data_IF_043436635295
#
_entry.id   IF_043436635295
#
_cell.length_a   1.000
_cell.length_b   1.000
_cell.length_c   1.000
_cell.angle_alpha   90.00
_cell.angle_beta   90.00
_cell.angle_gamma   90.00
#
_symmetry.space_group_name_H-M   'P 1'
#
loop_
_entity.id
_entity.type
_entity.pdbx_description
1 polymer ?
#
# COMPACT_ATOMS: atom_id res chain seq x y z
N UNK A 1 -16.53 -15.93 3.94
CA UNK A 1 -15.31 -16.59 3.70
C UNK A 1 -14.37 -18.08 4.74
N UNK A 2 -13.83 -18.88 3.95
CA UNK A 2 -13.69 -20.70 4.78
C UNK A 2 -12.19 -20.05 4.53
N UNK A 3 -11.45 -19.98 5.30
CA UNK A 3 -10.07 -20.37 6.22
C UNK A 3 -9.63 -21.88 6.29
N UNK A 4 -8.62 -21.82 5.55
CA UNK A 4 -7.86 -22.89 5.82
C UNK A 4 -6.99 -22.93 7.11
N UNK A 5 -7.64 -24.32 7.45
CA UNK A 5 -6.86 -24.12 9.35
C UNK A 5 -5.49 -23.68 9.99
N UNK A 6 -4.46 -23.58 8.88
CA UNK A 6 -3.30 -22.88 8.91
C UNK A 6 -2.53 -21.46 8.79
N UNK A 7 -4.31 -20.76 7.87
CA UNK A 7 -4.33 -19.72 7.63
C UNK A 7 -4.91 -18.83 9.25
N UNK A 8 -5.53 -20.20 10.06
CA UNK A 8 -6.41 -19.28 11.47
C UNK A 8 -4.91 -19.43 12.19
N UNK A 9 -4.10 -20.54 12.01
CA UNK A 9 -2.86 -20.89 13.31
C UNK A 9 -2.09 -19.48 13.01
N UNK A 10 -1.82 -18.96 11.47
CA UNK A 10 -0.95 -17.69 11.01
C UNK A 10 -1.81 -16.35 11.59
N UNK A 11 -3.46 -16.39 11.66
CA UNK A 11 -4.20 -15.34 11.80
C UNK A 11 -4.41 -15.27 13.54
N UNK A 12 -3.93 -16.12 14.36
CA UNK A 12 -4.32 -16.44 16.03
C UNK A 12 -3.08 -16.24 16.34
N UNK A 13 -1.60 -15.21 15.93
CA UNK A 13 -0.59 -14.99 16.26
C UNK A 13 -1.07 -13.61 16.58
N UNK A 14 0.50 -12.85 17.69
CA UNK A 14 0.24 -11.70 17.76
C UNK A 14 0.89 -10.54 16.84
N UNK A 15 1.84 -11.38 16.07
CA UNK A 15 2.51 -10.65 14.76
C UNK A 15 1.17 -10.29 13.94
N UNK A 16 0.57 -11.25 13.88
CA UNK A 16 -0.79 -10.80 12.65
C UNK A 16 -2.11 -9.99 13.49
N UNK A 17 -2.65 -10.37 14.82
CA UNK A 17 -3.09 -9.65 15.32
C UNK A 17 -2.97 -8.31 16.18
N UNK A 18 -1.68 -7.59 15.49
CA UNK A 18 -1.61 -6.50 15.55
C UNK A 18 -1.84 -5.51 14.49
N UNK A 19 -2.13 -6.15 13.46
CA UNK A 19 -2.91 -5.31 12.29
C UNK A 19 -4.25 -4.66 12.39
N UNK A 20 -4.62 -5.36 13.60
CA UNK A 20 -6.45 -4.71 14.12
C UNK A 20 -5.68 -3.20 14.58
N UNK A 21 -4.77 -2.70 15.44
CA UNK A 21 -4.19 -1.62 16.00
C UNK A 21 -3.91 -0.73 14.89
N UNK A 22 -3.48 -1.31 13.41
CA UNK A 22 -2.99 -0.19 12.46
C UNK A 22 -4.14 0.26 11.74
N UNK A 23 -4.60 1.28 11.36
CA UNK A 23 -5.48 2.04 10.08
C UNK A 23 -5.09 1.79 8.69
N UNK A 24 -5.96 1.19 8.24
CA UNK A 24 -5.84 1.35 6.82
C UNK A 24 -5.29 2.61 6.00
N UNK A 25 -5.73 3.35 6.51
CA UNK A 25 -5.48 5.08 5.48
C UNK A 25 -5.28 6.03 6.48
N UNK A 26 -4.36 5.18 7.68
CA UNK A 26 -3.34 6.34 8.03
C UNK A 26 -4.38 7.35 9.06
N UNK A 27 -3.83 8.85 8.73
CA UNK A 27 -4.57 9.49 9.46
C UNK A 27 -5.83 10.07 8.86
N UNK A 28 -6.22 9.50 7.81
CA UNK A 28 -7.74 9.72 7.02
C UNK A 28 -8.51 9.68 7.83
N UNK A 29 -8.79 8.84 8.82
CA UNK A 29 -10.09 8.97 9.69
C UNK A 29 -10.56 10.30 10.46
N UNK A 30 -9.19 10.88 10.65
CA UNK A 30 -9.50 12.69 10.63
C UNK A 30 -9.93 13.50 9.98
N UNK A 31 -10.47 12.82 9.00
CA UNK A 31 -11.36 13.71 7.65
C UNK A 31 -12.13 12.81 7.37
N UNK A 32 -12.13 11.99 6.83
CA UNK A 32 -12.95 10.72 6.51
C UNK A 32 -13.87 9.87 7.84
N UNK A 33 -14.35 10.02 8.99
CA UNK A 33 -14.70 9.65 9.74
C UNK A 33 -15.01 7.74 9.67
N UNK A 34 -16.10 7.63 8.18
CA UNK A 34 -16.05 5.92 8.39
C UNK A 34 -14.84 5.50 7.88
N UNK A 35 -13.59 5.93 7.83
CA UNK A 35 -12.15 5.34 7.35
C UNK A 35 -11.75 4.74 8.60
N UNK A 36 -12.53 4.15 9.43
CA UNK A 36 -12.11 3.35 10.48
C UNK A 36 -11.52 1.97 10.92
N UNK A 37 -11.12 1.32 9.82
CA UNK A 37 -10.79 -0.16 9.48
C UNK A 37 -9.61 -0.20 9.55
N UNK A 38 -8.83 -1.28 9.55
CA UNK A 38 -7.25 -1.22 10.04
C UNK A 38 -7.15 -2.52 9.25
N UNK A 39 -5.49 -2.49 8.76
CA UNK A 39 -4.91 -3.60 7.84
C UNK A 39 -5.41 -4.89 7.96
N UNK A 40 -6.06 -5.38 9.31
CA UNK A 40 -6.06 -6.86 9.55
C UNK A 40 -7.59 -7.32 8.95
N UNK A 41 -8.65 -6.66 8.52
CA UNK A 41 -9.78 -6.55 7.91
C UNK A 41 -9.59 -6.88 6.38
N UNK A 42 -8.14 -6.08 5.48
CA UNK A 42 -8.11 -5.56 4.85
C UNK A 42 -7.26 -7.33 4.51
N UNK A 43 -5.92 -7.52 5.02
CA UNK A 43 -5.26 -8.90 5.02
C UNK A 43 -6.37 -10.01 4.49
N UNK A 44 -7.21 -9.91 5.77
CA UNK A 44 -8.20 -11.17 5.15
C UNK A 44 -9.27 -11.34 4.02
N UNK A 45 -9.54 -10.18 3.73
CA UNK A 45 -9.89 -10.13 2.00
C UNK A 45 -8.90 -10.55 0.87
N UNK A 46 -7.72 -9.86 1.10
CA UNK A 46 -7.05 -10.47 0.00
C UNK A 46 -6.64 -11.52 -0.08
N UNK A 47 -6.31 -12.48 1.32
CA UNK A 47 -6.28 -13.86 1.81
C UNK A 47 -7.12 -14.54 1.16
N UNK A 48 -8.47 -13.99 0.64
CA UNK A 48 -9.69 -14.76 0.02
C UNK A 48 -9.77 -14.33 -1.01
N UNK A 49 -9.86 -13.12 -1.63
CA UNK A 49 -10.04 -13.24 -3.02
C UNK A 49 -8.20 -13.26 -3.86
N UNK A 50 -7.18 -13.76 -3.67
CA UNK A 50 -6.05 -14.48 -3.86
C UNK A 50 -6.21 -16.05 -4.37
N UNK A 51 -7.17 -16.44 -2.98
CA UNK A 51 -7.77 -17.96 -3.01
C UNK A 51 -8.68 -18.40 -3.97
N UNK A 52 -9.20 -16.81 -4.34
CA UNK A 52 -10.59 -17.10 -5.85
C UNK A 52 -10.36 -17.03 -6.81
N UNK A 53 -9.14 -16.29 -7.02
CA UNK A 53 -8.70 -16.22 -8.35
C UNK A 53 -7.66 -17.21 -8.77
N UNK A 54 -6.42 -18.00 -7.81
CA UNK A 54 -5.96 -19.48 -7.80
C UNK A 54 -7.11 -19.60 -7.91
N UNK A 55 -8.16 -20.29 -7.84
CA UNK A 55 -8.75 -21.32 -8.21
C UNK A 55 -9.76 -21.45 -8.78
N UNK A 56 -9.73 -19.54 -9.26
CA UNK A 56 -10.22 -19.86 -10.71
C UNK A 56 -9.97 -19.83 -11.93
N UNK A 57 -8.32 -19.65 -11.96
CA UNK A 57 -7.74 -20.15 -12.90
C UNK A 57 -7.32 -22.08 -13.01
N UNK A 58 -7.43 -22.21 -11.92
CA UNK A 58 -7.10 -23.72 -12.10
C UNK A 58 -8.69 -24.68 -12.52
N UNK A 59 -10.03 -24.24 -11.71
CA UNK A 59 -11.07 -24.34 -12.49
C UNK A 59 -11.22 -24.35 -13.97
N UNK A 60 -10.85 -22.97 -14.85
CA UNK A 60 -10.53 -22.50 -16.09
C UNK A 60 -9.70 -23.38 -17.07
N UNK A 61 -8.84 -24.43 -16.04
CA UNK A 61 -7.71 -24.52 -16.85
C UNK A 61 -6.46 -25.55 -16.01
N UNK A 62 -7.19 -27.12 -16.43
CA UNK A 62 -6.82 -28.50 -15.37
C UNK A 62 -5.30 -28.72 -15.74
N UNK A 63 -4.70 -27.70 -17.37
CA UNK A 63 -3.13 -28.13 -17.88
C UNK A 63 -1.75 -27.28 -16.76
N UNK A 64 -2.81 -26.42 -16.15
CA UNK A 64 -1.80 -25.61 -15.27
C UNK A 64 -1.24 -26.37 -14.08
N UNK A 65 -2.01 -27.70 -13.72
CA UNK A 65 -1.13 -28.27 -12.83
C UNK A 65 -1.43 -27.70 -10.67
N UNK A 66 -1.67 -26.94 -11.13
CA UNK A 66 -2.30 -26.04 -9.67
C UNK A 66 -2.15 -26.89 -8.68
N UNK A 67 -1.52 -27.46 -7.63
CA UNK A 67 -1.77 -28.00 -6.68
C UNK A 67 -2.18 -27.45 -5.61
N UNK A 68 -3.39 -27.98 -4.27
CA UNK A 68 -3.36 -27.30 -3.10
C UNK A 68 -2.82 -26.86 -2.29
N UNK A 69 -1.58 -26.92 -2.28
CA UNK A 69 -0.16 -26.26 -1.84
C UNK A 69 0.00 -24.90 -2.46
N UNK A 70 0.18 -24.86 -4.20
CA UNK A 70 0.19 -23.48 -4.60
C UNK A 70 -0.80 -22.58 -3.85
N UNK A 71 -2.62 -23.19 -3.91
CA UNK A 71 -3.50 -22.08 -3.61
C UNK A 71 -3.20 -22.02 -2.18
N UNK A 72 -2.61 -22.84 -0.97
CA UNK A 72 -2.41 -22.36 0.08
C UNK A 72 -1.56 -21.45 0.27
N UNK A 73 -0.27 -21.45 -0.07
CA UNK A 73 0.89 -20.64 -0.51
C UNK A 73 0.43 -19.24 -1.18
N UNK A 74 0.03 -18.44 -1.93
CA UNK A 74 -0.86 -17.64 -2.71
C UNK A 74 -1.93 -16.99 -2.04
N UNK A 75 -2.65 -17.95 -0.61
CA UNK A 75 -3.72 -17.30 0.46
C UNK A 75 -2.27 -17.02 1.47
N UNK A 76 -1.62 -17.48 1.64
CA UNK A 76 -0.74 -17.05 2.67
C UNK A 76 -0.27 -15.91 2.52
N UNK A 77 0.45 -15.86 1.27
CA UNK A 77 1.04 -14.91 0.88
C UNK A 77 0.01 -13.55 0.81
N UNK A 78 -1.04 -13.73 0.19
CA UNK A 78 -2.18 -12.45 0.20
C UNK A 78 -2.46 -11.94 1.69
N UNK A 79 -2.22 -13.23 2.68
CA UNK A 79 -2.96 -12.93 3.89
C UNK A 79 -1.67 -12.00 4.63
N UNK A 80 -0.17 -12.55 4.37
CA UNK A 80 0.76 -11.92 4.81
C UNK A 80 1.28 -10.77 4.55
N UNK A 81 1.12 -9.99 3.16
CA UNK A 81 1.40 -9.34 2.38
C UNK A 81 1.83 -7.83 3.17
N UNK A 82 0.88 -7.34 4.15
CA UNK A 82 0.68 -5.83 4.98
C UNK A 82 1.10 -6.32 6.28
N UNK A 83 2.15 -7.21 6.94
CA UNK A 83 2.53 -7.59 8.42
C UNK A 83 3.30 -6.23 8.59
N UNK A 84 3.91 -5.73 7.79
CA UNK A 84 5.21 -4.67 7.69
C UNK A 84 4.68 -3.81 7.71
N UNK A 85 3.58 -2.94 7.60
CA UNK A 85 2.93 -1.93 7.89
C UNK A 85 3.54 -1.32 9.55
N UNK A 86 3.78 -0.36 9.42
CA UNK A 86 3.86 0.90 11.17
C UNK A 86 2.64 1.00 11.20
N UNK A 87 2.74 2.31 12.27
CA UNK A 87 1.97 3.27 12.68
C UNK A 87 1.58 4.02 11.81
N UNK A 88 0.53 4.42 11.35
CA UNK A 88 -0.58 5.14 10.68
C UNK A 88 -0.03 4.73 8.67
N UNK A 89 0.28 3.26 8.83
CA UNK A 89 -0.01 2.62 7.48
C UNK A 89 1.57 3.55 7.13
N UNK A 90 0.96 3.90 5.76
CA UNK A 90 2.39 4.71 4.59
C UNK A 90 2.62 5.92 5.37
N UNK A 91 2.34 6.51 6.17
CA UNK A 91 3.04 7.38 6.84
C UNK A 91 3.96 7.21 7.74
N UNK A 92 4.49 5.65 8.22
CA UNK A 92 5.59 5.61 9.20
C UNK A 92 6.41 4.51 7.42
N UNK A 93 6.76 3.79 6.56
CA UNK A 93 7.27 3.61 5.86
C UNK A 93 7.88 5.23 4.91
N UNK A 94 6.89 5.89 4.65
CA UNK A 94 7.26 7.15 3.40
C UNK A 94 7.63 8.47 4.21
N UNK A 95 7.05 8.48 5.51
CA UNK A 95 7.73 9.69 6.06
C UNK A 95 8.51 9.33 7.69
N UNK A 96 8.38 8.70 8.51
CA UNK A 96 9.15 8.28 9.54
C UNK A 96 10.45 7.72 9.48
N UNK A 97 10.24 6.61 8.93
CA UNK A 97 11.56 5.93 8.80
C UNK A 97 12.49 6.09 7.82
N UNK A 98 12.49 6.89 6.66
CA UNK A 98 13.59 8.13 6.18
C UNK A 98 13.80 8.69 7.11
N UNK A 99 13.53 9.40 7.76
CA UNK A 99 14.17 10.41 9.02
C UNK A 99 14.92 9.55 9.68
N UNK A 100 13.99 8.42 10.71
CA UNK A 100 15.18 7.74 11.56
C UNK A 100 15.96 7.13 11.42
N UNK A 101 16.24 6.60 9.96
CA UNK A 101 16.65 5.78 9.44
C UNK A 101 17.66 6.76 8.90
N UNK A 102 17.60 7.45 8.75
CA UNK A 102 18.60 8.89 8.12
C UNK A 102 18.95 8.24 6.23
N UNK A 103 17.80 7.13 5.76
CA UNK A 103 17.97 6.77 4.46
C UNK A 103 17.09 7.59 3.42
N UNK A 104 17.25 7.42 2.21
CA UNK A 104 16.24 7.95 0.89
C UNK A 104 14.70 7.10 1.80
N UNK A 105 13.66 7.92 1.22
CA UNK A 105 12.26 7.17 1.35
C UNK A 105 12.14 6.04 0.34
N UNK A 106 13.03 6.11 -0.54
CA UNK A 106 12.46 4.24 -1.32
C UNK A 106 13.09 3.25 -0.49
N UNK A 107 13.97 3.47 0.48
CA UNK A 107 14.46 2.28 0.96
C UNK A 107 13.79 1.83 2.67
N UNK A 108 12.75 2.31 2.85
CA UNK A 108 12.12 2.01 4.07
C UNK A 108 10.85 0.80 3.85
N UNK A 109 10.70 0.00 3.13
CA UNK A 109 9.74 -0.77 2.24
C UNK A 109 9.17 -1.45 2.83
N UNK A 110 7.44 -1.24 3.85
CA UNK A 110 6.57 -2.58 4.24
C UNK A 110 7.06 -3.73 3.77
N UNK A 111 7.25 -3.93 2.67
CA UNK A 111 7.08 -5.25 1.75
C UNK A 111 8.43 -6.31 3.13
N UNK A 112 9.60 -5.60 2.90
CA UNK A 112 10.58 -5.56 3.44
C UNK A 112 10.57 -6.64 5.48
N UNK A 113 9.31 -5.22 5.27
CA UNK A 113 9.35 -5.78 6.87
C UNK A 113 8.11 -6.91 7.30
N UNK A 114 7.03 -6.89 6.22
CA UNK A 114 6.22 -8.17 6.00
C UNK A 114 6.76 -9.48 6.06
N UNK A 115 8.00 -9.52 5.26
CA UNK A 115 8.71 -11.06 4.90
C UNK A 115 9.25 -10.65 6.39
N UNK A 116 9.94 -9.95 6.90
CA UNK A 116 10.37 -10.33 8.51
C UNK A 116 9.24 -10.81 9.20
N UNK A 117 8.55 -9.90 9.34
CA UNK A 117 7.15 -10.16 10.30
C UNK A 117 6.73 -12.11 10.43
N UNK A 118 6.75 -12.08 8.83
CA UNK A 118 6.25 -13.63 8.57
C UNK A 118 7.29 -14.87 9.20
N UNK A 119 8.10 -14.45 8.81
CA UNK A 119 9.74 -15.72 9.48
C UNK A 119 9.63 -15.52 10.61
N UNK A 120 9.23 -14.50 11.36
CA UNK A 120 8.91 -14.82 12.93
C UNK A 120 7.57 -15.37 13.25
N UNK A 121 6.57 -15.32 12.51
CA UNK A 121 5.50 -16.25 12.52
C UNK A 121 5.85 -17.66 12.21
N UNK A 122 6.47 -18.35 11.19
CA UNK A 122 6.88 -19.38 11.21
C UNK A 122 7.76 -19.97 12.03
N UNK A 123 8.84 -19.07 12.40
CA UNK A 123 10.14 -19.35 13.96
C UNK A 123 8.69 -19.77 14.76
N UNK A 124 7.59 -18.73 15.65
CA UNK A 124 6.87 -19.64 16.83
C UNK A 124 6.01 -20.20 16.05
N UNK A 125 5.69 -20.71 15.05
CA UNK A 125 4.56 -21.91 14.63
C UNK A 125 5.40 -23.33 14.69
N UNK A 126 6.76 -23.25 14.51
CA UNK A 126 7.78 -23.86 14.27
C UNK A 126 8.33 -24.35 15.56
N UNK A 127 8.62 -23.74 16.87
CA UNK A 127 8.57 -23.78 17.99
C UNK A 127 7.36 -24.66 18.94
N UNK A 128 6.10 -24.26 18.16
CA UNK A 128 5.17 -25.21 19.04
C UNK A 128 5.09 -26.22 18.60
N UNK A 129 5.11 -26.74 17.10
CA UNK A 129 5.08 -28.00 16.42
C UNK A 129 5.97 -27.71 15.55
N UNK A 130 7.36 -28.42 15.50
CA UNK A 130 8.31 -28.25 14.10
C UNK A 130 8.23 -28.94 12.96
N UNK A 131 6.73 -29.98 12.73
CA UNK A 131 6.11 -30.03 11.34
C UNK A 131 5.13 -29.43 11.44
N UNK A 132 4.61 -28.16 11.58
CA UNK A 132 3.56 -27.41 11.27
C UNK A 132 2.90 -27.37 10.45
N UNK A 133 4.13 -27.03 9.26
CA UNK A 133 3.58 -26.60 7.66
C UNK A 133 3.83 -27.87 7.05
N UNK A 134 4.58 -29.43 7.64
CA UNK A 134 4.53 -30.33 6.57
C UNK A 134 3.35 -31.16 6.63
N UNK A 135 2.90 -30.42 7.97
CA UNK A 135 1.18 -31.43 8.37
C UNK A 135 0.60 -31.08 7.11
N UNK A 136 0.40 -29.76 6.86
CA UNK A 136 -0.41 -29.24 5.56
C UNK A 136 0.34 -29.07 4.41
N UNK A 137 1.17 -30.17 4.36
CA UNK A 137 1.56 -29.96 3.04
C UNK A 137 3.42 -29.28 2.37
N UNK A 138 3.27 -28.14 3.09
CA UNK A 138 4.25 -27.05 2.90
C UNK A 138 5.83 -27.32 3.34
N UNK A 139 6.91 -27.42 2.94
CA UNK A 139 7.82 -26.83 2.30
C UNK A 139 8.96 -25.66 2.61
N UNK A 140 10.52 -26.07 2.72
CA UNK A 140 11.27 -25.07 2.77
C UNK A 140 10.95 -24.17 1.42
N UNK A 141 10.89 -24.61 0.50
CA UNK A 141 10.99 -23.79 -0.55
C UNK A 141 9.31 -23.29 -1.15
N UNK A 142 8.30 -23.44 -0.55
CA UNK A 142 7.19 -23.06 -0.24
C UNK A 142 7.11 -21.93 0.53
N UNK A 143 8.22 -21.85 1.83
CA UNK A 143 7.92 -20.79 2.59
C UNK A 143 8.94 -19.46 1.71
N UNK A 144 10.11 -20.28 0.95
CA UNK A 144 10.87 -18.92 -0.08
C UNK A 144 9.38 -18.50 -1.11
N UNK A 145 8.76 -19.33 -1.43
CA UNK A 145 7.55 -19.24 -2.64
C UNK A 145 6.82 -17.92 -1.96
N UNK A 146 6.34 -17.77 -0.81
CA UNK A 146 5.53 -16.86 0.16
C UNK A 146 6.04 -15.67 0.00
N UNK A 147 7.59 -15.73 0.27
CA UNK A 147 8.53 -14.43 0.72
C UNK A 147 8.30 -13.80 -0.96
N UNK A 148 8.68 -14.40 -1.71
CA UNK A 148 8.89 -14.04 -2.80
C UNK A 148 7.32 -13.07 -3.30
N UNK A 149 6.13 -13.98 -3.09
CA UNK A 149 4.77 -13.38 -3.20
C UNK A 149 4.84 -11.94 -2.76
N UNK A 150 5.13 -11.79 -1.53
CA UNK A 150 4.73 -10.51 -0.23
C UNK A 150 5.91 -9.88 -1.17
N UNK A 151 7.07 -10.10 -1.45
CA UNK A 151 7.90 -9.20 -1.83
C UNK A 151 7.52 -8.33 -2.98
N UNK A 152 6.64 -9.45 -3.89
CA UNK A 152 6.39 -9.06 -5.83
C UNK A 152 7.81 -9.34 -6.21
N UNK A 153 8.87 -10.40 -6.09
CA UNK A 153 9.44 -10.70 -7.07
C UNK A 153 9.38 -9.96 -8.21
N UNK A 154 10.88 -9.59 -8.90
CA UNK A 154 11.19 -8.99 -9.98
C UNK A 154 11.04 -10.10 -11.05
N UNK A 155 9.98 -10.82 -11.29
CA UNK A 155 10.05 -11.66 -12.23
C UNK A 155 10.50 -11.21 -13.97
N UNK A 156 11.79 -10.77 -13.96
CA UNK A 156 12.56 -10.65 -15.74
C UNK A 156 12.54 -11.50 -15.94
N UNK A 157 12.29 -11.24 -17.73
CA UNK A 157 12.21 -12.55 -18.79
C UNK A 157 14.31 -12.82 -18.59
N UNK A 158 15.18 -12.32 -18.38
CA UNK A 158 16.28 -12.78 -17.86
C UNK A 158 16.65 -13.85 -17.04
N UNK A 159 16.88 -14.86 -17.32
CA UNK A 159 17.32 -16.31 -16.40
C UNK A 159 17.87 -15.91 -15.06
N UNK A 160 18.91 -14.65 -15.02
CA UNK A 160 19.65 -14.46 -13.61
C UNK A 160 18.54 -14.26 -12.21
N UNK A 161 17.41 -14.01 -12.74
CA UNK A 161 16.65 -13.09 -11.78
C UNK A 161 15.35 -14.24 -11.48
N UNK A 162 15.33 -15.52 -11.82
CA UNK A 162 14.14 -16.29 -11.71
C UNK A 162 14.12 -16.61 -10.02
N UNK A 163 12.81 -16.61 -9.79
CA UNK A 163 12.47 -16.64 -8.28
C UNK A 163 12.50 -18.61 -8.00
N UNK A 164 13.36 -19.05 -6.80
CA UNK A 164 13.89 -20.61 -6.41
C UNK A 164 12.35 -20.42 -5.97
N UNK A 165 11.13 -19.96 -5.30
CA UNK A 165 10.04 -20.64 -4.82
C UNK A 165 9.18 -21.64 -6.28
N UNK A 166 8.99 -21.11 -7.18
CA UNK A 166 8.38 -21.70 -8.41
C UNK A 166 9.18 -22.02 -9.28
N UNK A 167 8.65 -22.81 -10.50
CA UNK A 167 9.71 -22.73 -11.85
C UNK A 167 8.77 -21.67 -12.70
N UNK A 168 9.50 -21.67 -13.59
CA UNK A 168 8.31 -20.76 -14.51
C UNK A 168 7.03 -21.27 -15.43
N UNK A 169 7.05 -22.56 -15.57
CA UNK A 169 5.54 -23.22 -15.69
C UNK A 169 4.80 -22.25 -14.93
N UNK A 170 4.50 -21.87 -13.57
CA UNK A 170 3.79 -21.63 -12.44
C UNK A 170 4.19 -19.76 -12.30
N UNK A 171 4.53 -19.15 -13.27
CA UNK A 171 5.28 -18.02 -13.49
C UNK A 171 4.34 -17.06 -13.19
N UNK A 172 2.69 -17.25 -13.41
CA UNK A 172 1.28 -16.70 -13.46
C UNK A 172 1.04 -16.68 -11.65
N UNK A 173 1.54 -16.90 -11.19
CA UNK A 173 1.15 -16.90 -9.65
C UNK A 173 2.17 -16.01 -9.10
N UNK A 174 2.87 -15.16 -9.73
CA UNK A 174 3.60 -14.25 -9.08
C UNK A 174 2.84 -12.69 -9.34
N UNK A 175 1.74 -13.15 -10.52
CA UNK A 175 1.06 -11.67 -10.36
C UNK A 175 -0.74 -11.84 -9.73
N UNK A 176 -0.41 -12.64 -9.02
CA UNK A 176 -2.05 -12.45 -8.00
C UNK A 176 -1.58 -11.77 -6.74
N UNK A 177 -0.90 -11.84 -5.90
CA UNK A 177 -0.38 -11.13 -4.98
C UNK A 177 0.15 -9.74 -4.53
N UNK A 178 1.30 -9.39 -5.36
CA UNK A 178 2.00 -8.47 -5.57
C UNK A 178 2.42 -8.23 -7.20
N UNK A 179 1.67 -7.57 -7.92
CA UNK A 179 1.96 -7.78 -9.59
C UNK A 179 2.88 -6.67 -9.86
N UNK A 180 4.51 -6.68 -9.82
CA UNK A 180 5.35 -5.46 -10.02
C UNK A 180 5.60 -5.39 -11.79
N UNK A 181 4.88 -5.90 -12.45
CA UNK A 181 4.39 -6.36 -13.83
C UNK A 181 3.83 -5.01 -14.65
N UNK A 182 2.32 -5.49 -14.03
CA UNK A 182 1.29 -4.07 -14.74
C UNK A 182 0.29 -3.99 -13.05
N UNK A 183 0.91 -3.90 -12.27
CA UNK A 183 -0.14 -3.55 -11.11
C UNK A 183 -1.38 -4.10 -10.54
N UNK A 184 -1.81 -5.39 -11.52
CA UNK A 184 -3.10 -5.89 -11.02
C UNK A 184 -3.09 -6.77 -10.61
N UNK A 185 -3.14 -6.84 -9.15
CA UNK A 185 -3.29 -7.82 -7.93
C UNK A 185 -4.32 -7.56 -7.12
N UNK A 186 -4.61 -9.11 -6.21
CA UNK A 186 -5.70 -8.71 -5.67
C UNK A 186 -5.62 -7.89 -4.19
N UNK A 187 -4.55 -7.52 -3.99
CA UNK A 187 -4.31 -6.07 -2.88
C UNK A 187 -5.48 -5.22 -3.31
N UNK A 188 -5.77 -4.61 -4.65
CA UNK A 188 -6.20 -4.00 -5.08
C UNK A 188 -7.54 -3.88 -5.22
N UNK A 189 -7.86 -5.21 -5.68
CA UNK A 189 -9.47 -5.45 -5.71
C UNK A 189 -10.27 -4.86 -4.56
N UNK A 190 -9.22 -5.44 -3.55
CA UNK A 190 -10.13 -5.76 -1.89
C UNK A 190 -9.92 -3.90 -1.45
N UNK A 191 -8.67 -3.37 -0.98
CA UNK A 191 -8.99 -2.18 -0.95
C UNK A 191 -9.74 -1.33 -1.94
N UNK A 192 -9.74 -1.28 -2.84
CA UNK A 192 -10.78 -0.80 -3.92
C UNK A 192 -12.26 -0.62 -3.05
N UNK A 193 -12.87 -2.12 -2.95
CA UNK A 193 -14.15 -2.19 -2.70
C UNK A 193 -14.19 -1.80 -0.86
N UNK A 194 -13.03 -1.96 -0.45
CA UNK A 194 -13.08 -1.65 1.17
C UNK A 194 -13.11 -0.20 1.32
N UNK A 195 -12.16 0.49 0.54
CA UNK A 195 -12.12 1.85 0.99
C UNK A 195 -12.89 2.70 0.67
N UNK A 196 -13.69 2.36 -1.11
CA UNK A 196 -14.90 2.78 -1.36
C UNK A 196 -15.87 2.69 -0.48
N UNK A 197 -16.65 1.63 0.63
CA UNK A 197 -17.05 1.40 1.30
C UNK A 197 -17.14 2.19 2.35
N UNK A 198 -16.13 2.43 3.03
CA UNK A 198 -15.62 3.07 4.05
C UNK A 198 -15.08 4.35 3.89
N UNK A 199 -15.19 5.44 2.97
CA UNK A 199 -15.07 6.18 2.82
C UNK A 199 -16.81 7.09 2.11
N UNK A 200 -17.63 6.38 1.31
CA UNK A 200 -18.44 7.04 1.15
C UNK A 200 -18.38 7.14 -0.26
N UNK A 201 -17.19 6.26 -0.91
CA UNK A 201 -17.01 6.98 -2.41
C UNK A 201 -17.15 5.52 -3.88
N UNK A 202 -18.23 5.95 -5.35
CA UNK A 202 -18.30 4.58 -5.54
C UNK A 202 -17.24 3.74 -6.44
N UNK A 203 -17.42 2.57 -5.85
CA UNK A 203 -16.30 1.85 -6.45
C UNK A 203 -16.89 1.13 -8.18
N UNK A 204 -15.93 1.60 -8.73
CA UNK A 204 -16.37 1.84 -10.17
C UNK A 204 -15.69 0.25 -10.99
N UNK A 205 -15.23 -0.46 -10.55
CA UNK A 205 -14.53 -1.61 -10.45
C UNK A 205 -15.36 -2.76 -10.17
N UNK A 206 -15.64 -3.38 -10.76
CA UNK A 206 -16.03 -5.22 -10.81
C UNK A 206 -15.29 -5.87 -10.47
N UNK A 207 -14.08 -6.46 -9.60
CA UNK A 207 -13.08 -7.77 -9.58
C UNK A 207 -14.11 -9.26 -9.50
N UNK A 208 -15.06 -9.38 -9.33
CA UNK A 208 -15.87 -10.72 -9.09
C UNK A 208 -16.29 -11.11 -10.84
N UNK A 209 -16.52 -9.99 -11.58
CA UNK A 209 -16.34 -10.33 -12.83
C UNK A 209 -15.27 -10.54 -13.88
N UNK A 210 -14.12 -9.59 -13.42
CA UNK A 210 -12.90 -9.72 -13.43
C UNK A 210 -12.06 -11.22 -13.87
N UNK A 211 -12.37 -12.18 -12.27
CA UNK A 211 -11.92 -13.27 -11.74
C UNK A 211 -12.41 -14.08 -12.67
N UNK A 212 -14.07 -13.82 -13.14
CA UNK A 212 -14.62 -15.17 -14.23
C UNK A 212 -13.85 -15.20 -15.15
N UNK A 213 -13.28 -14.28 -15.45
CA UNK A 213 -12.40 -14.08 -17.05
C UNK A 213 -11.05 -14.30 -17.26
N UNK A 214 -10.46 -14.33 -16.08
CA UNK A 214 -8.89 -14.27 -16.09
C UNK A 214 -8.54 -15.91 -16.43
N UNK A 215 -7.67 -16.17 -17.54
CA UNK A 215 -7.18 -17.20 -18.22
C UNK A 215 -5.54 -17.23 -17.85
N UNK A 216 -4.77 -18.17 -18.00
CA UNK A 216 -3.16 -17.80 -18.06
C UNK A 216 -2.86 -18.64 -20.37
N UNK A 217 -1.83 -17.80 -19.77
CA UNK A 217 -2.05 -17.33 -22.06
C UNK A 217 -0.08 -17.43 -21.81
N UNK A 218 0.26 -18.21 -22.82
CA UNK A 218 1.94 -18.11 -23.07
C UNK A 218 1.92 -16.71 -23.36
N UNK A 219 3.32 -15.94 -23.11
CA UNK A 219 3.82 -14.81 -23.73
C UNK A 219 5.50 -15.36 -23.82
N UNK A 220 5.93 -14.58 -24.37
CA UNK A 220 7.44 -15.07 -24.89
C UNK A 220 7.91 -15.85 -23.80
N UNK A 221 7.96 -17.52 -24.38
CA UNK A 221 7.88 -18.51 -23.06
C UNK A 221 8.01 -18.67 -22.25
N UNK A 222 6.91 -17.13 -20.89
CA UNK A 222 6.01 -17.29 -19.84
C UNK A 222 4.73 -17.50 -19.60
N UNK A 223 4.18 -17.88 -18.77
CA UNK A 223 2.82 -18.26 -18.40
C UNK A 223 2.47 -17.16 -17.69
N UNK A 224 1.76 -15.88 -18.26
CA UNK A 224 1.07 -14.43 -17.75
C UNK A 224 -0.76 -14.76 -17.26
N UNK A 225 -0.88 -14.39 -16.66
CA UNK A 225 -2.50 -13.47 -16.54
C UNK A 225 -3.01 -12.99 -17.19
N UNK A 226 -4.15 -13.25 -17.81
CA UNK A 226 -5.03 -12.65 -19.26
C UNK A 226 -6.39 -12.52 -19.00
N UNK A 227 -6.90 -11.36 -19.31
CA UNK A 227 -8.06 -11.42 -19.25
C UNK A 227 -8.69 -11.64 -20.63
N UNK A 228 -10.28 -11.33 -20.33
CA UNK A 228 -10.90 -11.22 -21.97
C UNK A 228 -11.22 -9.71 -22.58
N UNK A 229 -10.43 -10.19 -23.48
CA UNK A 229 -10.73 -8.82 -24.11
C UNK A 229 -12.09 -7.66 -24.39
N UNK A 230 -13.08 -8.33 -24.07
CA UNK A 230 -14.44 -7.12 -24.02
C UNK A 230 -14.42 -6.70 -22.03
N UNK A 231 -13.41 -7.18 -21.06
CA UNK A 231 -12.91 -6.86 -20.01
C UNK A 231 -12.04 -5.05 -19.88
N UNK A 232 -11.09 -4.91 -21.01
CA UNK A 232 -10.63 -3.99 -21.34
C UNK A 232 -10.80 -2.72 -20.33
N UNK A 233 -12.60 -2.50 -20.92
CA UNK A 233 -13.38 -1.50 -20.20
C UNK A 233 -12.94 -1.04 -18.55
N UNK A 234 -13.05 -2.09 -18.05
CA UNK A 234 -13.50 -2.96 -16.55
C UNK A 234 -11.76 -2.69 -15.82
N UNK A 235 -11.12 -3.05 -16.80
CA UNK A 235 -9.96 -2.92 -16.42
C UNK A 235 -8.99 -0.86 -16.36
N UNK A 236 -9.90 -0.49 -17.18
CA UNK A 236 -9.46 0.44 -17.30
C UNK A 236 -10.41 1.84 -16.06
N UNK A 237 -11.76 1.19 -15.57
CA UNK A 237 -12.07 2.05 -14.48
C UNK A 237 -11.54 1.20 -13.33
N UNK A 238 -10.61 0.00 -13.13
CA UNK A 238 -9.68 -0.22 -11.99
C UNK A 238 -8.71 0.68 -11.45
N UNK A 239 -7.95 1.13 -12.75
CA UNK A 239 -6.76 2.43 -12.83
C UNK A 239 -7.73 3.71 -12.36
N UNK A 240 -9.20 4.00 -13.36
CA UNK A 240 -9.64 5.43 -12.64
C UNK A 240 -9.98 5.12 -11.15
N UNK A 241 -10.72 4.16 -11.01
CA UNK A 241 -11.02 3.85 -9.07
C UNK A 241 -10.00 4.28 -8.15
N UNK A 242 -8.48 3.57 -9.03
CA UNK A 242 -7.45 4.35 -8.02
C UNK A 242 -7.08 5.43 -8.39
N UNK A 243 -6.98 6.09 -9.12
CA UNK A 243 -7.32 7.69 -9.85
C UNK A 243 -7.97 8.58 -8.62
N UNK A 244 -9.07 8.12 -8.52
CA UNK A 244 -10.35 8.68 -7.61
C UNK A 244 -10.08 8.67 -6.48
N UNK A 245 -9.72 7.66 -5.80
CA UNK A 245 -8.93 7.39 -4.55
C UNK A 245 -8.00 8.06 -4.07
N UNK A 246 -6.93 7.93 -4.63
CA UNK A 246 -6.17 8.94 -4.19
C UNK A 246 -5.98 10.61 -4.24
N UNK A 247 -6.70 10.91 -5.44
CA UNK A 247 -7.11 12.43 -5.67
C UNK A 247 -8.12 12.73 -4.33
N UNK A 248 -9.31 12.30 -4.03
CA UNK A 248 -9.93 12.52 -3.21
C UNK A 248 -10.17 12.10 -1.77
N UNK A 249 -9.33 11.44 -1.39
CA UNK A 249 -9.32 10.47 -0.47
C UNK A 249 -7.51 10.53 -0.04
N UNK A 250 -6.84 9.70 -0.43
CA UNK A 250 -5.14 9.53 -0.14
C UNK A 250 -4.62 10.50 0.01
N UNK A 251 -4.73 11.11 -0.71
CA UNK A 251 -4.08 12.54 -1.13
C UNK A 251 -5.04 13.95 -0.59
N UNK A 252 -5.91 13.76 -0.30
CA UNK A 252 -6.76 14.74 0.21
C UNK A 252 -5.63 15.68 1.34
N UNK A 253 -5.48 16.93 1.12
CA UNK A 253 -4.79 18.12 1.45
C UNK A 253 -4.87 17.97 3.20
N UNK A 254 -6.03 18.04 3.68
CA UNK A 254 -6.10 17.73 4.89
C UNK A 254 -5.33 16.25 5.46
N UNK A 255 -5.98 15.50 5.10
CA UNK A 255 -4.96 14.21 5.47
C UNK A 255 -3.39 14.18 5.30
N UNK A 256 -3.26 14.47 4.20
CA UNK A 256 -1.78 15.06 3.84
C UNK A 256 -1.02 15.74 5.45
N UNK A 257 -1.55 17.10 5.28
CA UNK A 257 -0.93 17.36 6.52
C UNK A 257 -1.07 17.18 8.24
N UNK A 258 -2.20 16.37 8.37
CA UNK A 258 -1.97 15.72 9.58
C UNK A 258 -1.39 14.84 9.51
N UNK A 259 -0.43 13.85 8.43
CA UNK A 259 0.03 12.84 8.52
C UNK A 259 1.82 13.34 8.22
N UNK A 260 1.78 14.42 8.08
CA UNK A 260 2.88 15.37 8.55
C UNK A 260 3.31 15.41 9.87
N UNK A 261 1.65 16.03 10.40
CA UNK A 261 2.40 16.08 11.29
C UNK A 261 2.12 15.05 12.56
N UNK A 262 2.24 14.11 12.42
CA UNK A 262 2.18 12.82 12.89
C UNK A 262 3.25 12.18 12.62
N UNK A 263 4.22 11.96 11.29
CA UNK A 263 5.66 12.15 11.07
C UNK A 263 6.66 12.62 12.02
N UNK A 264 6.05 14.12 12.14
CA UNK A 264 7.00 15.02 12.73
C UNK A 264 7.22 14.99 14.75
N UNK A 265 5.90 14.32 14.62
CA UNK A 265 5.25 14.07 16.65
C UNK A 265 6.54 13.16 16.90
N UNK A 266 6.34 12.03 15.96
CA UNK A 266 7.46 10.59 15.81
C UNK A 266 8.54 10.66 15.66
N UNK A 267 8.74 11.26 14.50
CA UNK A 267 10.36 11.50 14.78
C UNK A 267 10.94 12.70 15.82
N UNK A 268 10.19 13.30 16.32
CA UNK A 268 10.44 14.00 17.61
C UNK A 268 10.83 13.33 18.79
N UNK A 269 9.81 12.37 18.60
CA UNK A 269 9.55 11.26 20.06
C UNK A 269 10.97 9.71 20.08
N UNK A 270 11.53 10.07 19.10
CA UNK A 270 12.53 8.79 19.07
C UNK A 270 13.70 9.14 20.13
N UNK A 271 14.11 8.07 20.75
CA UNK A 271 15.31 8.26 21.85
C UNK A 271 16.16 8.49 20.76
N UNK A 272 16.43 7.96 19.83
CA UNK A 272 18.03 7.69 19.16
C UNK A 272 18.65 8.62 17.92
N UNK A 273 17.72 9.92 17.81
CA UNK A 273 17.71 11.28 17.36
C UNK A 273 18.47 11.97 18.26
N UNK A 274 18.30 11.66 19.40
CA UNK A 274 18.97 13.13 20.64
C UNK A 274 20.21 12.48 21.44
N UNK A 275 20.75 13.71 21.86
CA UNK A 275 22.45 13.31 22.62
C UNK A 275 21.74 13.37 23.68
N UNK A 276 22.58 12.31 24.93
CA UNK A 276 22.43 11.21 26.13
C UNK A 276 20.95 10.67 26.22
N UNK A 277 20.24 10.41 25.24
CA UNK A 277 19.72 8.99 25.11
C UNK A 277 19.01 9.15 26.87
N UNK A 278 17.45 9.61 27.11
CA UNK A 278 16.69 9.70 28.13
C UNK A 278 16.03 8.29 28.04
N UNK A 279 15.87 8.12 29.39
CA UNK A 279 15.18 6.84 29.38
C UNK A 279 13.67 6.54 29.42
N UNK A 280 13.04 7.98 28.94
CA UNK A 280 11.68 8.06 29.18
C UNK A 280 11.05 8.40 27.51
N UNK A 281 12.05 8.27 26.85
CA UNK A 281 11.74 8.71 25.22
C UNK A 281 11.36 7.11 24.24
N UNK A 282 11.12 7.24 23.72
CA UNK A 282 10.44 6.19 22.48
C UNK A 282 11.83 5.36 22.07
N UNK A 283 11.88 4.44 21.83
CA UNK A 283 12.84 3.79 20.81
C UNK A 283 12.43 2.94 19.24
N UNK A 284 11.97 4.25 18.79
CA UNK A 284 10.86 3.79 17.55
C UNK A 284 12.21 3.17 16.71
N UNK A 285 13.51 3.60 16.20
CA UNK A 285 14.63 3.21 15.54
C UNK A 285 15.12 1.58 15.69
N UNK A 286 14.78 1.31 17.35
CA UNK A 286 15.36 -0.25 17.90
C UNK A 286 14.24 -0.80 17.50
N UNK A 287 12.45 -0.42 17.70
CA UNK A 287 11.58 -1.24 17.64
C UNK A 287 11.85 -2.05 16.16
N UNK A 288 12.02 -1.56 15.23
CA UNK A 288 12.02 -1.77 13.82
C UNK A 288 13.20 -2.95 13.49
N UNK A 289 14.28 -3.04 14.16
CA UNK A 289 15.45 -4.08 13.93
C UNK A 289 14.71 -5.85 14.20
N UNK A 290 13.99 -5.63 14.90
CA UNK A 290 13.26 -7.03 15.56
C UNK A 290 11.92 -7.13 15.63
N UNK A 291 11.39 -8.28 14.98
CA UNK A 291 10.16 -8.83 14.34
C UNK A 291 8.83 -8.44 15.98
N UNK A 292 10.04 -8.95 17.04
CA UNK A 292 9.11 -9.15 18.15
C UNK A 292 9.42 -7.45 18.71
N UNK A 293 10.18 -6.69 18.65
CA UNK A 293 9.30 -5.56 19.24
C UNK A 293 9.01 -4.56 17.75
N UNK A 294 8.82 -4.77 16.82
CA UNK A 294 8.07 -4.71 15.52
C UNK A 294 6.48 -4.41 15.56
N UNK A 295 6.39 -6.27 16.18
CA UNK A 295 5.04 -6.66 17.06
C UNK A 295 4.43 -5.23 17.84
N UNK A 296 4.61 -5.18 18.54
CA UNK A 296 4.46 -4.00 19.45
C UNK A 296 4.28 -2.63 19.20
N UNK A 297 5.13 -2.12 18.28
CA UNK A 297 4.69 -0.95 17.30
C UNK A 297 3.25 -0.87 16.51
N UNK A 298 2.70 0.24 17.16
CA UNK A 298 1.18 0.34 16.81
C UNK A 298 0.70 1.50 16.40
N UNK A 299 -0.67 2.16 15.93
CA UNK A 299 -0.76 3.75 16.13
C UNK A 299 -1.35 3.36 17.57
N UNK A 300 -1.02 2.52 18.84
CA UNK A 300 -1.11 3.24 20.19
C UNK A 300 -0.13 3.95 20.75
N UNK A 301 0.84 3.89 19.55
CA UNK A 301 1.72 5.31 20.08
C UNK A 301 1.58 6.76 20.13
N UNK A 302 0.43 6.91 19.36
CA UNK A 302 -0.66 7.98 19.55
C UNK A 302 -0.65 8.39 20.92
N UNK A 303 -1.36 7.29 21.62
CA UNK A 303 -1.95 7.78 22.57
C UNK A 303 -1.19 7.58 23.56
N UNK A 304 0.27 6.70 23.83
CA UNK A 304 1.32 6.97 24.64
C UNK A 304 2.10 7.98 24.62
N UNK A 305 2.12 8.62 23.66
CA UNK A 305 2.65 10.38 23.40
C UNK A 305 1.82 11.03 24.10
N UNK A 306 0.49 10.44 23.75
CA UNK A 306 -0.92 11.99 24.35
C UNK A 306 -0.45 11.83 25.73
N UNK A 307 -0.52 10.81 26.44
CA UNK A 307 -1.14 10.77 27.81
C UNK A 307 0.49 10.40 28.55
N UNK A 308 1.77 10.49 28.27
CA UNK A 308 2.71 10.50 28.53
C UNK A 308 2.54 12.39 29.67
N UNK A 309 3.58 11.92 30.79
CA UNK A 309 3.78 13.11 31.57
C UNK A 309 5.29 13.38 31.29
N UNK A 310 6.15 13.32 30.69
CA UNK A 310 7.35 13.25 30.43
C UNK A 310 7.21 14.71 30.02
N UNK A 311 8.47 15.37 30.30
CA UNK A 311 8.70 16.53 29.37
C UNK A 311 9.58 16.68 28.17
N UNK A 312 10.17 15.22 28.21
CA UNK A 312 10.78 15.11 26.89
C UNK A 312 9.76 14.95 25.94
N UNK A 313 9.00 13.93 26.01
CA UNK A 313 7.62 14.00 25.32
C UNK A 313 6.91 15.12 24.75
N UNK A 314 7.28 16.99 25.75
CA UNK A 314 6.34 17.65 25.21
C UNK A 314 6.09 17.96 24.14
N UNK A 315 6.90 18.11 23.46
CA UNK A 315 6.83 18.91 21.84
C UNK A 315 5.88 18.09 21.06
N UNK A 316 6.12 16.52 20.83
CA UNK A 316 5.52 15.22 20.40
C UNK A 316 4.68 15.85 20.82
N UNK A 317 3.57 15.94 22.15
CA UNK A 317 2.73 15.47 22.57
C UNK A 317 2.23 17.40 22.46
N UNK A 318 2.56 18.33 21.96
CA UNK A 318 1.77 19.55 21.67
C UNK A 318 1.74 19.44 20.16
N UNK A 319 2.25 18.72 19.40
CA UNK A 319 1.84 18.89 17.73
C UNK A 319 0.98 17.61 18.00
N UNK A 320 0.48 16.91 18.44
CA UNK A 320 -0.47 15.46 18.31
C UNK A 320 -1.63 16.61 19.14
N UNK A 321 -1.96 17.22 20.74
CA UNK A 321 -3.08 18.03 20.64
C UNK A 321 -3.29 19.07 19.76
N UNK A 322 -2.57 19.25 19.11
CA UNK A 322 -2.94 20.47 17.81
C UNK A 322 -3.69 19.68 16.94
N UNK A 323 -3.11 18.19 16.43
CA UNK A 323 -4.24 17.57 15.35
C UNK A 323 -5.70 17.57 16.49
N UNK A 324 -5.59 16.98 17.79
CA UNK A 324 -7.11 16.65 18.53
C UNK A 324 -7.83 17.94 18.18
N UNK A 325 -7.09 19.25 18.36
CA UNK A 325 -8.01 20.69 18.72
C UNK A 325 -7.98 21.15 17.52
N UNK A 326 -7.93 20.43 16.11
CA UNK A 326 -8.17 20.77 14.83
C UNK A 326 -7.17 22.35 14.63
N UNK A 327 -6.25 22.23 14.99
CA UNK A 327 -5.35 23.60 15.16
C UNK A 327 -4.05 23.35 14.11
N UNK A 328 -5.04 22.97 12.86
CA UNK A 328 -3.87 22.53 11.86
C UNK A 328 -3.06 23.48 10.89
N UNK A 329 -2.00 23.26 10.64
CA UNK A 329 -1.65 24.40 9.01
C UNK A 329 -2.73 24.79 8.14
N UNK A 330 -2.71 25.99 7.92
CA UNK A 330 -3.70 26.57 6.88
C UNK A 330 -3.47 25.97 5.35
N UNK A 331 -4.18 25.86 4.65
CA UNK A 331 -3.46 25.65 3.19
C UNK A 331 -4.05 26.50 2.36
N UNK A 332 -2.49 26.87 1.68
CA UNK A 332 -2.50 28.11 0.96
C UNK A 332 -3.19 27.75 -0.48
N UNK A 333 -2.51 26.94 -1.08
CA UNK A 333 -2.93 26.75 -2.47
C UNK A 333 -2.29 25.12 -3.19
N UNK A 334 -2.55 24.94 -4.24
CA UNK A 334 -2.52 23.80 -5.07
C UNK A 334 -1.94 24.63 -6.35
N UNK A 335 -1.10 24.25 -7.03
CA UNK A 335 -1.32 23.83 -8.55
C UNK A 335 0.09 22.94 -9.04
N UNK A 336 -0.59 22.72 -10.44
CA UNK A 336 -0.61 21.44 -11.15
C UNK A 336 0.90 21.90 -11.93
N UNK A 337 2.09 20.96 -11.22
CA UNK A 337 3.59 21.54 -11.90
C UNK A 337 3.85 20.79 -13.16
N UNK A 338 4.31 22.02 -14.19
CA UNK A 338 4.85 21.31 -15.43
C UNK A 338 6.40 21.17 -15.28
N UNK A 339 7.47 21.40 -14.30
CA UNK A 339 8.60 20.98 -13.90
C UNK A 339 9.17 20.95 -12.58
N UNK A 340 9.98 20.23 -11.91
CA UNK A 340 10.93 20.93 -10.99
C UNK A 340 10.85 21.49 -9.52
N UNK A 341 10.64 21.56 -8.64
CA UNK A 341 11.43 21.18 -7.35
C UNK A 341 10.65 21.40 -5.47
N UNK A 342 8.97 21.10 -4.83
CA UNK A 342 9.01 21.11 -4.04
C UNK A 342 7.66 19.89 -3.64
N UNK A 343 7.40 19.88 -2.19
CA UNK A 343 6.50 18.85 -2.22
C UNK A 343 5.30 18.53 -2.68
N UNK A 344 5.58 17.09 -3.68
CA UNK A 344 4.84 16.93 -5.02
C UNK A 344 4.19 15.68 -4.39
N UNK A 345 2.96 15.86 -4.77
CA UNK A 345 1.75 15.16 -4.46
C UNK A 345 2.19 14.06 -6.13
N UNK A 346 2.42 12.55 -6.30
CA UNK A 346 2.84 11.95 -7.84
C UNK A 346 1.19 11.56 -7.73
N UNK A 347 0.25 11.82 -8.30
CA UNK A 347 -0.92 11.26 -8.70
C UNK A 347 -0.97 10.45 -10.22
N UNK A 348 -0.81 9.28 -9.91
CA UNK A 348 -0.79 8.50 -11.31
C UNK A 348 -1.73 7.26 -11.86
N UNK A 349 -1.63 6.42 -12.42
CA UNK A 349 -2.16 4.97 -12.69
C UNK A 349 -1.50 3.80 -12.12
N UNK A 350 -0.64 4.15 -11.23
CA UNK A 350 0.10 3.28 -11.05
C UNK A 350 1.34 2.69 -11.63
N UNK A 351 1.57 3.62 -12.45
CA UNK A 351 2.67 3.25 -13.30
C UNK A 351 3.64 4.32 -13.89
N UNK A 352 3.92 5.36 -13.62
CA UNK A 352 4.00 6.56 -13.76
C UNK A 352 3.23 7.04 -15.10
N UNK A 353 3.96 7.15 -15.73
CA UNK A 353 3.82 8.09 -17.27
C UNK A 353 3.11 7.09 -18.18
N UNK A 354 3.02 6.01 -17.92
CA UNK A 354 3.22 5.06 -18.89
C UNK A 354 1.27 4.53 -18.66
N UNK A 355 0.90 3.96 -19.87
CA UNK A 355 -0.17 3.88 -20.11
C UNK A 355 -0.59 2.39 -19.13
N UNK A 356 -1.14 2.29 -18.18
CA UNK A 356 -1.23 1.02 -17.32
C UNK A 356 -1.85 -0.67 -17.98
N UNK A 357 -2.74 -0.01 -19.46
CA UNK A 357 -3.32 -1.44 -20.44
C UNK A 357 -2.50 -1.94 -21.23
N UNK A 358 -1.20 -0.95 -21.45
CA UNK A 358 -0.49 -1.44 -22.44
C UNK A 358 0.59 -3.12 -22.33
N UNK A 359 0.38 -2.65 -20.52
CA UNK A 359 1.43 -4.14 -20.19
C UNK A 359 0.50 -5.17 -19.95
N UNK A 360 -1.01 -5.09 -20.32
CA UNK A 360 -1.69 -6.12 -20.00
C UNK A 360 -2.48 -6.84 -21.26
N UNK A 361 -2.23 -8.27 -20.80
CA UNK A 361 -2.43 -9.34 -21.85
C UNK A 361 -4.05 -9.53 -22.06
N UNK A 362 -4.28 -9.20 -23.13
CA UNK A 362 -5.91 -10.01 -23.23
C UNK A 362 -5.76 -11.24 -24.36
N UNK A 363 -7.19 -12.04 -24.01
CA UNK A 363 -7.34 -13.11 -25.27
C UNK A 363 -8.85 -12.67 -25.81
N UNK A 364 -8.74 -13.31 -26.89
CA UNK A 364 -10.27 -13.49 -27.82
C UNK A 364 -10.63 -14.27 -27.57
N UNK A 365 -12.22 -14.42 -27.97
CA UNK A 365 -13.04 -15.56 -27.65
C UNK A 365 -12.72 -16.86 -28.87
N UNK A 366 -12.40 -16.13 -29.96
CA UNK A 366 -11.72 -17.13 -30.80
C UNK A 366 -10.74 -18.01 -30.76
N UNK A 367 -9.82 -16.80 -29.78
CA UNK A 367 -8.57 -17.58 -29.57
C UNK A 367 -8.23 -17.19 -28.09
N UNK A 368 -8.62 -18.52 -27.62
CA UNK A 368 -8.43 -18.25 -25.45
C UNK A 368 -7.15 -18.78 -25.04
N UNK A 369 -6.53 -19.05 -25.91
CA UNK A 369 -5.35 -19.32 -25.93
C UNK A 369 -4.02 -18.73 -26.35
N UNK A 370 -4.02 -17.65 -27.24
CA UNK A 370 -3.39 -16.32 -27.46
C UNK A 370 -3.60 -15.14 -26.99
N UNK A 371 -2.40 -14.38 -26.46
CA UNK A 371 -2.54 -13.20 -25.67
C UNK A 371 -2.37 -12.28 -26.64
N UNK A 372 -2.39 -11.36 -26.21
CA UNK A 372 -2.72 -9.90 -27.37
C UNK A 372 -2.45 -8.42 -26.59
N UNK A 373 -2.40 -7.84 -27.23
CA UNK A 373 -2.18 -6.17 -26.08
C UNK A 373 -3.32 -5.58 -26.81
N UNK A 374 -3.84 -4.77 -26.29
CA UNK A 374 -4.64 -3.94 -26.41
C UNK A 374 -4.51 -2.54 -26.59
N UNK A 375 -4.19 -1.66 -27.73
CA UNK A 375 -3.67 -0.33 -27.87
C UNK A 375 -4.97 0.53 -27.90
N UNK A 376 -4.27 1.56 -27.70
CA UNK A 376 -5.77 2.58 -26.99
C UNK A 376 -6.65 3.41 -28.02
N UNK A 377 -6.18 3.32 -29.35
CA UNK A 377 -6.82 3.89 -30.63
C UNK A 377 -8.04 2.81 -30.24
N UNK A 378 -8.04 1.36 -30.18
CA UNK A 378 -9.41 0.03 -29.72
C UNK A 378 -10.11 0.19 -29.00
N UNK A 379 -9.49 1.18 -27.51
CA UNK A 379 -10.57 1.18 -26.44
C UNK A 379 -11.60 2.68 -27.00
N UNK A 380 -11.06 3.60 -26.56
CA UNK A 380 -12.03 4.81 -26.70
C UNK A 380 -11.27 6.31 -27.05
N UNK A 381 -11.79 6.96 -27.80
CA UNK A 381 -10.98 8.15 -27.77
C UNK A 381 -11.36 9.20 -26.84
N UNK A 382 -11.70 9.21 -25.67
CA UNK A 382 -12.06 9.42 -24.48
C UNK A 382 -11.50 9.32 -23.36
N UNK A 383 -10.59 8.55 -23.79
CA UNK A 383 -8.82 7.90 -22.52
C UNK A 383 -8.50 8.94 -22.39
N UNK A 384 -7.81 9.49 -21.42
CA UNK A 384 -6.88 10.20 -20.89
C UNK A 384 -5.85 10.23 -22.04
N UNK A 385 -4.70 10.85 -22.39
CA UNK A 385 -3.88 11.62 -23.17
C UNK A 385 -2.58 11.47 -21.98
N UNK A 386 -3.16 11.61 -20.81
CA UNK A 386 -1.71 11.32 -19.95
C UNK A 386 -2.02 10.63 -18.56
N UNK A 387 -1.05 9.65 -17.95
CA UNK A 387 -1.44 8.99 -16.65
C UNK A 387 -0.67 9.15 -15.44
N UNK A 388 0.10 10.30 -15.58
CA UNK A 388 0.51 10.89 -14.29
C UNK A 388 0.44 12.34 -14.56
N UNK A 389 0.51 12.90 -13.05
CA UNK A 389 0.44 14.21 -12.56
C UNK A 389 0.51 14.64 -11.57
N UNK A 390 1.66 15.99 -11.13
CA UNK A 390 2.17 16.28 -10.33
C UNK A 390 1.18 17.55 -9.96
N UNK A 391 1.35 17.18 -8.30
CA UNK A 391 0.44 18.41 -7.44
C UNK A 391 1.49 19.02 -6.55
N UNK A 392 1.77 20.10 -6.45
CA UNK A 392 2.28 21.32 -5.36
C UNK A 392 1.26 21.35 -4.37
N UNK A 393 1.28 21.57 -2.92
CA UNK A 393 0.61 22.25 -1.97
C UNK A 393 1.66 23.05 -1.21
N UNK A 394 1.03 24.08 -1.05
CA UNK A 394 1.58 25.20 0.35
C UNK A 394 0.61 25.19 1.57
N UNK A 395 1.10 24.98 2.18
CA UNK A 395 0.64 25.15 3.68
C UNK A 395 1.65 26.16 4.57
N UNK A 396 0.71 27.07 5.90
CA UNK A 396 1.32 28.06 6.38
C UNK A 396 1.38 27.80 7.95
N UNK A 397 1.96 26.97 8.53
CA UNK A 397 2.39 26.52 9.73
C UNK A 397 1.66 27.72 10.74
N UNK A 398 1.97 28.31 11.40
CA UNK A 398 1.30 29.53 12.15
C UNK A 398 0.08 30.01 12.49
N UNK A 399 -0.71 28.97 13.15
CA UNK A 399 -2.01 29.36 13.79
C UNK A 399 -2.04 30.21 14.90
N UNK A 400 -1.25 30.39 15.22
CA UNK A 400 -1.39 31.72 16.51
C UNK A 400 -1.29 32.97 16.13
N UNK A 401 -2.70 33.48 17.50
CA UNK A 401 -2.98 35.04 17.15
C UNK A 401 -4.00 34.83 16.93
N UNK A 402 -5.07 36.23 17.20
CA UNK A 402 -6.56 36.09 16.88
C UNK A 402 -7.00 36.06 15.19
N UNK A 403 -8.30 35.92 15.50
CA UNK A 403 -8.55 35.84 13.80
C UNK A 403 -8.21 36.97 12.34
N UNK A 404 -7.93 38.05 13.08
CA UNK A 404 -7.90 39.09 12.06
C UNK A 404 -6.31 39.02 11.69
N UNK A 405 -5.49 39.04 12.60
CA UNK A 405 -4.11 38.25 12.25
C UNK A 405 -3.90 37.07 11.71
N UNK A 406 -4.30 35.76 11.78
CA UNK A 406 -4.24 34.93 11.25
C UNK A 406 -5.23 35.07 9.80
N UNK A 407 -6.10 36.11 9.64
CA UNK A 407 -6.37 36.67 8.37
C UNK A 407 -5.20 37.08 7.39
N UNK A 408 -4.68 38.16 8.23
CA UNK A 408 -3.68 39.19 7.31
C UNK A 408 -2.17 38.21 6.89
N UNK A 409 -2.02 37.33 7.26
CA UNK A 409 -0.76 36.28 7.43
C UNK A 409 -1.33 35.47 6.34
N UNK A 410 -2.74 35.11 6.39
CA UNK A 410 -3.08 34.03 5.15
C UNK A 410 -3.22 35.06 4.12
N UNK A 411 -3.54 36.06 3.89
CA UNK A 411 -3.63 37.08 2.45
C UNK A 411 -1.83 37.21 2.22
N UNK A 412 -1.20 37.61 2.99
CA UNK A 412 0.25 37.61 2.64
C UNK A 412 1.01 35.87 2.31
N UNK A 413 0.74 34.92 2.51
CA UNK A 413 0.96 33.72 2.64
C UNK A 413 0.82 33.17 0.71
N UNK A 414 -0.60 33.96 0.52
CA UNK A 414 -1.52 33.40 -0.63
C UNK A 414 -0.68 34.64 -2.02
N UNK A 415 -0.13 35.58 -1.49
CA UNK A 415 0.18 36.81 -2.69
C UNK A 415 2.44 36.28 -3.03
N UNK A 416 2.31 35.43 -1.87
CA UNK A 416 3.65 35.21 -1.78
C UNK A 416 3.82 33.74 -2.61
N UNK A 417 2.79 33.18 -2.39
CA UNK A 417 2.53 31.83 -3.46
C UNK A 417 2.18 32.16 -4.43
N UNK A 418 1.27 32.93 -5.03
CA UNK A 418 0.98 33.24 -6.39
C UNK A 418 2.22 34.30 -7.13
N UNK A 419 2.77 35.00 -6.20
CA UNK A 419 4.30 35.61 -7.18
C UNK A 419 5.27 34.26 -7.05
N UNK A 420 5.51 33.06 -6.28
CA UNK A 420 5.89 32.32 -6.47
C UNK A 420 5.75 31.11 -7.87
N UNK A 421 4.24 31.29 -7.71
CA UNK A 421 3.51 30.99 -8.95
C UNK A 421 3.96 31.30 -10.48
N UNK A 422 3.97 32.49 -10.45
CA UNK A 422 4.08 33.14 -11.63
C UNK A 422 5.36 33.26 -12.28
N UNK A 423 6.13 32.92 -11.42
CA UNK A 423 8.08 33.42 -11.23
C UNK A 423 8.08 32.14 -11.87
N UNK A 424 7.45 30.34 -11.11
CA UNK A 424 7.99 29.28 -11.69
C UNK A 424 7.02 28.39 -12.52
N UNK A 425 6.55 28.87 -13.27
CA UNK A 425 5.05 28.11 -14.20
C UNK A 425 4.49 29.27 -15.49
N UNK A 426 4.90 30.20 -15.14
CA UNK A 426 4.93 31.36 -15.94
C UNK A 426 3.19 31.32 -16.02
N UNK A 427 3.15 32.90 -16.44
CA UNK A 427 1.50 33.23 -16.48
C UNK A 427 0.95 32.73 -17.76
N UNK A 428 0.37 31.67 -17.48
CA UNK A 428 -0.88 30.82 -18.85
C UNK A 428 -2.01 32.29 -19.47
#
# INVERSE_FOLDING_TARGET
MELHPLLVKITDTPQFQRLRHIKQLGGTYLVYPGASHNRFEHSLGVAYLAGCLVKALCDNQLELKITDEDILCVQIAGLCHDLGHGPFSHVFDGLVIPEVKKIKQSKGKHEQMSVLMFDDIVKSLKAENEDVLKEHGLDDKDVIFIKELIEGAKTSEVQSDTPAGRDEDKSFLYEIVANKQNGIDVDKWDYFARDCHHLGIRNSFDHQRLLKFARVCEVNGRNHICFRDKEADNVYDMFRTRYTLHRQAYQHKICNIIEDMFAEALVRADRDLHEGKPEDMLKISEAIKTAEDYSKLTDEIFEQILSSTSDKLKESRDILNKIIRRKLPKFVGEKLKKTHWFSVVDLDHGMKDKNPIENVYFYSKRKPNEASVIKDHQLSSFLPKRFNEELVRVYYKNTDGNKEEQMKKMEEAEKCFQIWCDSNFGLQ
#
